data_IF_744418281558
#
_entry.id   IF_744418281558
#
_cell.length_a   1.000
_cell.length_b   1.000
_cell.length_c   1.000
_cell.angle_alpha   90.00
_cell.angle_beta   90.00
_cell.angle_gamma   90.00
#
_symmetry.space_group_name_H-M   'P 1'
#
loop_
_entity.id
_entity.type
_entity.pdbx_description
1 polymer ?
#
# COMPACT_ATOMS: atom_id res chain seq x y z
N UNK A 1 -11.31 7.35 16.34
CA UNK A 1 -11.94 7.51 14.58
C UNK A 1 -10.56 6.04 14.98
N UNK A 2 -10.97 5.00 14.49
CA UNK A 2 -10.20 3.72 14.06
C UNK A 2 -9.58 3.95 12.99
N UNK A 3 -8.02 4.19 13.47
CA UNK A 3 -7.11 3.99 11.49
C UNK A 3 -7.37 2.89 11.05
N UNK A 4 -7.82 2.92 9.93
CA UNK A 4 -7.68 1.78 9.41
C UNK A 4 -6.48 1.44 9.12
N UNK A 5 -5.87 0.07 9.42
CA UNK A 5 -4.96 -0.63 8.88
C UNK A 5 -4.84 -1.85 7.62
N UNK A 6 -5.23 -1.11 6.54
CA UNK A 6 -4.69 -2.46 5.48
C UNK A 6 -3.92 -3.13 5.33
N UNK A 7 -4.15 -4.44 5.13
CA UNK A 7 -3.10 -5.59 4.73
C UNK A 7 -2.25 -5.78 6.15
N UNK A 8 -2.51 -4.85 7.45
CA UNK A 8 -1.92 -4.83 8.48
C UNK A 8 0.27 -4.07 8.36
N UNK A 9 0.01 -3.43 7.08
CA UNK A 9 0.49 -2.38 6.37
C UNK A 9 1.58 -1.57 7.28
N UNK A 10 0.93 -0.82 8.57
CA UNK A 10 1.65 0.07 9.32
C UNK A 10 2.38 -0.21 10.27
N UNK A 11 3.76 0.25 10.18
CA UNK A 11 4.92 -0.18 11.14
C UNK A 11 5.04 1.03 11.92
N UNK A 12 6.33 0.71 13.06
CA UNK A 12 6.85 1.74 13.32
C UNK A 12 8.09 1.30 13.64
N UNK A 13 8.80 3.24 13.55
CA UNK A 13 10.19 3.30 13.98
C UNK A 13 10.71 3.99 14.53
N UNK A 14 11.33 3.79 15.57
CA UNK A 14 12.43 4.36 16.88
C UNK A 14 13.65 4.65 16.91
N UNK A 15 13.46 6.23 16.76
CA UNK A 15 15.15 7.20 16.61
C UNK A 15 15.03 7.81 17.49
N UNK A 16 15.78 8.20 18.34
CA UNK A 16 16.00 9.57 19.20
C UNK A 16 14.94 9.77 20.39
N UNK A 17 14.37 8.72 20.45
CA UNK A 17 13.16 8.57 21.74
C UNK A 17 12.06 9.41 21.03
N UNK A 18 11.92 9.14 19.27
CA UNK A 18 10.45 9.93 18.20
C UNK A 18 10.53 8.54 17.93
N UNK A 19 8.92 8.48 17.98
CA UNK A 19 8.12 6.72 17.46
C UNK A 19 8.16 7.58 16.07
N UNK A 20 8.29 7.29 15.10
CA UNK A 20 7.98 7.39 13.61
C UNK A 20 7.06 6.19 13.29
N UNK A 21 5.69 6.69 12.52
CA UNK A 21 5.02 5.73 11.88
C UNK A 21 4.82 5.51 10.05
N UNK A 22 5.25 4.09 9.33
CA UNK A 22 5.25 4.62 8.25
C UNK A 22 4.23 2.97 7.97
N UNK A 23 4.16 3.29 6.35
CA UNK A 23 3.46 1.82 5.75
C UNK A 23 4.42 1.15 5.13
N UNK A 24 4.54 -0.05 5.25
CA UNK A 24 5.59 -1.15 4.70
C UNK A 24 4.80 -1.91 3.29
N UNK A 25 5.26 -1.12 2.30
CA UNK A 25 4.92 -1.95 1.08
C UNK A 25 5.22 -3.44 1.03
N UNK A 26 5.96 -3.71 1.88
CA UNK A 26 6.34 -5.53 1.99
C UNK A 26 5.37 -5.96 2.64
N UNK A 27 4.16 -5.44 3.26
CA UNK A 27 3.24 -5.99 3.49
C UNK A 27 1.99 -6.52 3.12
N UNK A 28 2.27 -6.07 1.68
CA UNK A 28 1.43 -6.44 0.84
C UNK A 28 1.48 -7.56 -0.11
N UNK A 29 3.31 -7.63 -0.37
CA UNK A 29 3.64 -9.28 -0.43
C UNK A 29 3.61 -10.12 0.18
N UNK A 30 3.87 -10.04 1.60
CA UNK A 30 3.44 -10.96 2.54
C UNK A 30 1.83 -11.41 2.83
N UNK A 31 1.27 -10.36 2.57
CA UNK A 31 -0.16 -10.69 2.10
C UNK A 31 -0.62 -11.36 0.60
N UNK A 32 -0.11 -11.62 0.07
CA UNK A 32 -0.05 -12.32 -1.34
C UNK A 32 -1.19 -11.08 -2.64
N UNK A 33 -0.87 -10.20 -2.35
CA UNK A 33 -1.66 -9.10 -2.70
C UNK A 33 -0.86 -8.76 -4.52
N UNK A 34 0.57 -8.91 -4.21
CA UNK A 34 1.12 -8.50 -5.44
C UNK A 34 2.84 -8.81 -5.33
N UNK A 35 3.43 -8.83 -6.76
CA UNK A 35 4.99 -8.70 -6.39
C UNK A 35 5.77 -6.88 -6.01
N UNK A 36 5.37 -6.62 -5.20
CA UNK A 36 6.02 -5.01 -4.69
C UNK A 36 7.26 -4.84 -5.32
N UNK A 37 8.08 -6.12 -5.19
CA UNK A 37 9.65 -5.66 -5.19
C UNK A 37 9.99 -5.30 -6.74
N UNK A 38 9.32 -6.08 -7.67
CA UNK A 38 9.13 -6.18 -9.30
C UNK A 38 9.01 -4.40 -9.87
N UNK A 39 8.27 -4.26 -8.53
CA UNK A 39 7.29 -2.62 -9.30
C UNK A 39 8.63 -1.80 -9.39
N UNK A 40 8.45 -0.42 -10.47
CA UNK A 40 9.57 0.15 -10.67
C UNK A 40 9.20 1.27 -9.46
N UNK A 41 10.23 2.68 -9.24
CA UNK A 41 10.53 3.45 -8.09
C UNK A 41 9.22 4.06 -7.88
N UNK A 42 9.06 4.80 -9.20
CA UNK A 42 7.84 5.50 -8.84
C UNK A 42 6.49 5.02 -9.07
N UNK A 43 6.17 3.67 -9.19
CA UNK A 43 5.34 2.88 -8.91
C UNK A 43 5.02 2.83 -7.18
N UNK A 44 5.89 2.31 -6.67
CA UNK A 44 6.25 2.27 -5.33
C UNK A 44 5.83 3.22 -4.62
N UNK A 45 5.90 4.54 -4.52
CA UNK A 45 5.81 5.97 -4.20
C UNK A 45 4.35 6.00 -4.17
N UNK A 46 4.00 6.26 -5.59
CA UNK A 46 2.51 6.00 -5.80
C UNK A 46 1.44 5.12 -4.82
N UNK A 47 2.24 3.77 -4.73
CA UNK A 47 1.31 2.62 -4.45
C UNK A 47 1.52 2.73 -2.44
N UNK A 48 2.71 3.35 -1.53
CA UNK A 48 2.92 3.73 -0.63
C UNK A 48 1.44 5.18 -0.12
N UNK A 49 1.17 5.96 -1.07
CA UNK A 49 0.70 7.29 -1.02
C UNK A 49 -0.80 7.00 -1.18
N UNK A 50 -1.26 5.81 -1.66
CA UNK A 50 -2.74 5.20 -1.88
C UNK A 50 -2.73 4.02 -1.10
N UNK A 51 -1.59 3.38 -0.14
CA UNK A 51 -1.95 2.47 0.73
C UNK A 51 -2.30 3.71 2.00
N UNK A 52 -1.48 4.58 2.15
CA UNK A 52 -1.70 5.41 2.99
C UNK A 52 -2.94 6.13 3.68
N UNK A 53 -3.63 6.55 2.42
CA UNK A 53 -4.72 7.03 2.02
C UNK A 53 -5.87 6.52 2.01
N UNK A 54 -5.88 4.66 1.84
CA UNK A 54 -7.06 4.01 2.18
C UNK A 54 -8.32 4.61 2.99
N UNK A 55 -9.18 4.74 2.61
CA UNK A 55 -10.16 5.45 4.03
C UNK A 55 -11.53 4.73 3.51
N UNK A 56 -11.88 3.93 2.64
CA UNK A 56 -12.73 2.76 2.23
C UNK A 56 -13.91 3.81 1.35
N UNK A 57 -13.82 4.83 1.08
CA UNK A 57 -14.48 5.55 -0.18
C UNK A 57 -14.56 6.42 -1.51
N UNK A 58 -12.88 6.87 -1.17
CA UNK A 58 -12.15 7.49 -2.47
C UNK A 58 -11.20 6.83 -2.45
N UNK A 59 -10.30 5.77 -1.77
CA UNK A 59 -9.43 5.21 -1.56
C UNK A 59 -9.69 3.92 -1.15
N UNK A 60 -10.09 2.96 -2.24
CA UNK A 60 -10.35 1.50 -1.66
C UNK A 60 -9.07 0.51 -1.46
N UNK A 61 -9.32 -0.44 -0.61
CA UNK A 61 -8.42 -1.82 -0.56
C UNK A 61 -8.24 -2.29 -2.20
N UNK A 62 -8.85 -2.21 -2.58
CA UNK A 62 -9.16 -2.51 -4.50
C UNK A 62 -8.32 -1.77 -4.97
N UNK A 63 -8.08 -0.25 -4.82
CA UNK A 63 -6.94 0.29 -5.68
C UNK A 63 -5.67 0.35 -5.16
N UNK A 64 -5.26 -0.05 -4.44
CA UNK A 64 -4.21 -0.68 -3.54
C UNK A 64 -3.86 -2.08 -4.21
N UNK A 65 -5.03 -2.84 -4.73
CA UNK A 65 -4.39 -4.33 -4.73
C UNK A 65 -3.91 -4.08 -6.18
N UNK A 66 -4.75 -3.22 -7.36
CA UNK A 66 -4.60 -2.87 -8.79
C UNK A 66 -3.76 -2.18 -9.04
N UNK A 67 -2.84 -1.61 -8.51
CA UNK A 67 -1.86 -1.06 -8.46
C UNK A 67 -0.52 -1.69 -7.70
N UNK A 68 -0.58 -2.76 -7.03
CA UNK A 68 -0.04 -3.15 -6.58
C UNK A 68 0.74 -5.01 -7.81
N UNK A 69 -0.33 -4.75 -8.41
CA UNK A 69 -0.24 -5.82 -9.47
C UNK A 69 0.25 -5.39 -10.99
N UNK A 70 0.63 -3.60 -10.80
CA UNK A 70 0.80 -2.93 -12.03
C UNK A 70 1.85 -3.44 -12.81
N UNK A 71 1.46 -3.97 -14.04
CA UNK A 71 2.39 -4.44 -15.43
C UNK A 71 2.12 -6.14 -15.28
N UNK A 72 1.33 -6.81 -14.51
CA UNK A 72 0.76 -7.97 -14.66
C UNK A 72 -0.74 -8.12 -15.60
N UNK A 73 -1.28 -9.03 -16.19
CA UNK A 73 -2.59 -9.70 -16.36
C UNK A 73 -3.80 -9.07 -15.18
N UNK A 74 -3.39 -8.98 -14.40
CA UNK A 74 -4.37 -9.32 -13.54
C UNK A 74 -4.89 -7.47 -13.17
N UNK A 75 -3.79 -6.31 -13.42
CA UNK A 75 -4.62 -4.96 -13.61
C UNK A 75 -5.97 -4.97 -13.85
N UNK A 76 -6.83 -4.43 -13.30
CA UNK A 76 -8.65 -4.18 -13.64
C UNK A 76 -8.65 -2.89 -13.83
N UNK A 77 -9.28 -2.69 -15.16
CA UNK A 77 -9.52 -1.12 -15.22
C UNK A 77 -10.51 -0.52 -13.89
N UNK A 78 -9.93 0.34 -12.84
CA UNK A 78 -10.84 0.66 -11.97
C UNK A 78 -10.97 1.83 -12.41
N UNK A 79 -12.20 2.39 -12.52
CA UNK A 79 -12.60 4.09 -11.89
C UNK A 79 -12.43 4.93 -10.63
N UNK A 80 -11.58 5.73 -11.27
CA UNK A 80 -10.51 6.56 -10.29
C UNK A 80 -11.80 8.26 -9.86
#
# INVERSE_FOLDING_TARGET
MVKHNPFQSRATFELDGKTYHYYQLKALENAGVGNVSQLPYSVKVLLESVLRQVDGRVITEEHVTNLAKWGTKDVQDIDV
#
